data_IF_792577684008
#
_entry.id   IF_792577684008
#
_cell.length_a   1.000
_cell.length_b   1.000
_cell.length_c   1.000
_cell.angle_alpha   90.00
_cell.angle_beta   90.00
_cell.angle_gamma   90.00
#
_symmetry.space_group_name_H-M   'P 1'
#
loop_
_entity.id
_entity.type
_entity.pdbx_description
1 polymer ?
#
# COMPACT_ATOMS: atom_id res chain seq x y z
N UNK A 1 20.30 1.58 -28.63
CA UNK A 1 19.46 2.52 -27.60
C UNK A 1 20.13 1.74 -26.40
N UNK A 2 20.65 2.67 -25.89
CA UNK A 2 21.16 3.18 -24.38
C UNK A 2 20.16 2.65 -23.45
N UNK A 3 20.43 1.36 -22.90
CA UNK A 3 19.73 1.28 -21.85
C UNK A 3 19.93 2.13 -20.84
N UNK A 4 19.46 2.95 -20.48
CA UNK A 4 19.72 4.19 -19.11
C UNK A 4 19.59 3.28 -17.91
N UNK A 5 20.86 3.17 -17.53
CA UNK A 5 20.64 2.53 -15.88
C UNK A 5 20.01 3.15 -15.13
N UNK A 6 18.83 2.53 -14.52
CA UNK A 6 18.39 2.48 -12.91
C UNK A 6 19.38 2.62 -11.86
N UNK A 7 19.54 3.97 -12.04
CA UNK A 7 19.95 4.61 -10.71
C UNK A 7 19.75 4.20 -9.60
N UNK A 8 20.08 3.63 -8.34
CA UNK A 8 18.75 3.22 -6.86
C UNK A 8 18.56 4.87 -6.73
N UNK A 9 17.20 4.73 -5.87
CA UNK A 9 17.11 5.92 -4.97
C UNK A 9 17.81 5.65 -3.46
N UNK A 10 18.67 6.40 -3.17
CA UNK A 10 19.85 6.74 -2.26
C UNK A 10 18.85 6.97 -1.15
N UNK A 11 17.82 8.25 -0.79
CA UNK A 11 17.85 8.55 0.25
C UNK A 11 16.16 9.02 0.72
N UNK A 12 15.93 8.95 1.86
CA UNK A 12 14.74 9.13 2.47
C UNK A 12 14.91 10.50 2.28
N UNK A 13 13.67 11.05 2.23
CA UNK A 13 13.12 12.43 2.69
C UNK A 13 11.98 12.62 3.17
N UNK A 14 12.41 13.25 4.83
CA UNK A 14 10.75 13.43 5.62
C UNK A 14 10.68 15.16 5.49
N UNK A 15 9.69 15.16 4.52
CA UNK A 15 9.51 17.02 4.38
C UNK A 15 8.48 17.45 5.92
N UNK A 16 8.51 18.20 6.45
CA UNK A 16 7.91 19.31 7.33
C UNK A 16 7.14 20.51 7.01
N UNK A 17 6.05 20.72 7.26
CA UNK A 17 5.61 22.22 7.21
C UNK A 17 6.96 23.20 7.08
N UNK A 18 8.01 23.52 7.95
CA UNK A 18 9.21 23.83 7.20
C UNK A 18 10.59 22.70 7.83
N UNK A 19 10.94 22.93 6.04
CA UNK A 19 12.18 22.15 6.17
C UNK A 19 12.00 20.41 5.53
N UNK A 20 13.01 20.46 5.53
CA UNK A 20 12.95 18.59 5.41
C UNK A 20 14.38 17.85 5.98
N UNK A 21 14.06 16.59 6.32
CA UNK A 21 15.32 16.17 6.77
C UNK A 21 15.38 15.21 5.54
N UNK A 22 16.97 14.74 5.07
CA UNK A 22 17.16 13.61 4.41
C UNK A 22 18.52 12.70 5.00
N UNK A 23 17.87 11.14 4.65
CA UNK A 23 18.66 9.98 5.47
C UNK A 23 18.60 8.81 4.13
N UNK A 24 19.73 9.18 3.96
CA UNK A 24 20.92 7.90 3.58
C UNK A 24 19.95 6.64 3.91
N UNK A 25 19.58 5.75 2.52
CA UNK A 25 19.08 4.60 3.16
C UNK A 25 19.75 3.32 3.50
N UNK A 26 20.71 3.21 2.57
CA UNK A 26 21.99 2.43 3.21
C UNK A 26 22.11 2.41 5.02
N UNK A 27 21.94 3.82 5.82
CA UNK A 27 22.38 4.02 7.24
C UNK A 27 20.63 3.83 7.66
N UNK A 28 19.37 3.45 7.20
CA UNK A 28 18.48 3.43 7.72
C UNK A 28 18.13 2.04 8.43
N UNK A 29 18.10 1.59 9.50
CA UNK A 29 18.11 0.22 10.51
C UNK A 29 16.28 0.33 10.06
N UNK A 30 15.68 0.95 10.95
CA UNK A 30 14.39 0.47 11.13
C UNK A 30 13.56 2.13 10.80
N UNK A 31 12.57 2.13 10.60
CA UNK A 31 11.30 2.87 10.80
C UNK A 31 10.15 2.16 11.41
N UNK A 32 9.84 3.06 12.89
CA UNK A 32 8.52 2.42 13.47
C UNK A 32 7.26 3.96 13.34
N UNK A 33 6.39 3.43 13.49
CA UNK A 33 4.98 4.52 13.82
C UNK A 33 4.17 4.16 15.14
N UNK A 34 4.69 4.99 16.14
CA UNK A 34 3.70 4.60 17.35
C UNK A 34 4.00 5.90 18.44
N UNK A 35 2.88 5.84 18.97
CA UNK A 35 2.51 7.41 19.41
C UNK A 35 2.30 8.50 18.93
N UNK A 36 1.67 8.58 18.06
CA UNK A 36 1.78 9.76 16.87
C UNK A 36 2.84 10.44 16.06
N UNK A 37 4.05 9.26 16.71
CA UNK A 37 5.33 9.80 16.10
C UNK A 37 5.67 8.66 14.82
N UNK A 38 6.64 9.26 14.00
CA UNK A 38 7.43 8.70 13.12
C UNK A 38 8.86 8.36 13.72
N UNK A 39 9.35 7.49 14.16
CA UNK A 39 10.55 7.12 14.53
C UNK A 39 11.59 6.42 13.36
N UNK A 40 12.70 7.05 12.89
CA UNK A 40 13.74 6.14 12.36
C UNK A 40 15.12 6.00 12.85
N UNK A 41 15.48 4.69 13.03
CA UNK A 41 16.85 4.20 13.77
C UNK A 41 17.65 4.21 12.50
N UNK A 42 18.48 4.95 12.90
CA UNK A 42 19.99 4.49 11.64
C UNK A 42 21.27 3.89 12.56
N UNK A 43 22.23 3.10 11.73
CA UNK A 43 23.44 2.34 11.98
C UNK A 43 24.44 3.29 12.51
N UNK A 44 24.51 4.64 11.58
CA UNK A 44 25.49 5.33 11.49
C UNK A 44 25.30 6.49 11.67
N UNK A 45 24.13 7.24 11.96
CA UNK A 45 23.62 8.43 12.48
C UNK A 45 22.64 8.67 13.87
N UNK A 46 22.37 9.63 14.45
CA UNK A 46 21.20 9.56 15.73
C UNK A 46 20.30 9.46 14.89
N UNK A 47 19.27 8.47 15.59
CA UNK A 47 17.67 7.88 15.63
C UNK A 47 17.46 9.58 15.20
N UNK A 48 16.67 9.56 14.41
CA UNK A 48 15.05 11.06 14.54
C UNK A 48 14.13 10.58 14.83
N UNK A 49 13.66 11.63 15.24
CA UNK A 49 11.77 11.42 15.74
C UNK A 49 10.99 12.74 15.10
N UNK A 50 9.64 12.04 14.25
CA UNK A 50 8.99 13.01 13.72
C UNK A 50 7.90 12.71 14.48
N UNK A 51 7.26 13.96 14.89
CA UNK A 51 5.32 14.19 14.72
C UNK A 51 5.38 13.96 13.33
N UNK A 52 3.89 12.97 13.42
CA UNK A 52 3.10 12.56 12.62
C UNK A 52 2.31 13.99 11.62
N UNK A 53 1.81 14.68 12.58
CA UNK A 53 1.39 16.25 12.05
C UNK A 53 2.10 17.04 11.72
N UNK A 54 3.41 16.88 11.83
CA UNK A 54 4.27 17.79 11.22
C UNK A 54 4.92 17.54 10.01
N UNK A 55 4.85 16.40 9.64
CA UNK A 55 4.69 15.35 8.34
C UNK A 55 4.15 15.73 7.05
N UNK A 56 4.84 16.43 6.31
CA UNK A 56 3.41 17.16 5.14
C UNK A 56 3.88 16.02 3.60
N UNK A 57 5.44 15.11 4.13
CA UNK A 57 5.44 14.35 3.11
C UNK A 57 6.71 13.61 3.40
N UNK A 58 6.67 12.15 2.43
CA UNK A 58 7.51 10.92 2.76
C UNK A 58 7.74 10.62 1.52
N UNK A 59 9.11 10.57 1.19
CA UNK A 59 9.49 10.32 -0.48
C UNK A 59 11.02 10.30 -0.47
N UNK A 60 11.08 9.24 -1.49
CA UNK A 60 12.77 8.78 -1.89
C UNK A 60 13.32 9.34 -3.04
N UNK A 61 14.63 10.00 -2.98
CA UNK A 61 15.55 10.94 -3.40
C UNK A 61 16.39 9.97 -4.43
N UNK A 62 16.74 10.46 -5.72
CA UNK A 62 17.41 9.94 -6.39
C UNK A 62 18.14 11.09 -7.23
N UNK A 63 19.26 10.84 -7.94
CA UNK A 63 19.85 11.54 -8.74
C UNK A 63 18.94 11.56 -10.25
N UNK A 64 17.64 10.58 -10.94
CA UNK A 64 16.89 10.62 -11.72
C UNK A 64 15.56 10.50 -11.25
N UNK A 65 14.90 11.30 -9.93
CA UNK A 65 13.77 10.91 -9.35
C UNK A 65 12.53 11.50 -10.22
N UNK A 66 12.09 11.02 -11.18
CA UNK A 66 11.00 10.95 -12.27
C UNK A 66 10.09 10.20 -10.75
N UNK A 67 9.04 11.46 -10.72
CA UNK A 67 7.78 10.99 -10.15
C UNK A 67 7.34 11.01 -11.02
N UNK A 68 6.94 9.56 -11.28
CA UNK A 68 5.83 8.65 -11.79
C UNK A 68 4.93 9.27 -11.45
N UNK A 69 3.77 10.13 -11.94
CA UNK A 69 2.67 9.97 -11.46
C UNK A 69 1.95 8.72 -12.02
N UNK A 70 1.62 7.96 -11.03
CA UNK A 70 1.12 6.88 -11.58
C UNK A 70 -0.52 7.30 -12.25
N UNK A 71 -0.38 7.50 -13.64
CA UNK A 71 -1.60 7.44 -14.34
C UNK A 71 -2.56 7.01 -13.58
N UNK A 72 -3.90 7.47 -13.62
CA UNK A 72 -4.77 7.42 -12.64
C UNK A 72 -5.35 5.91 -13.40
N UNK A 73 -4.44 4.93 -12.98
CA UNK A 73 -5.09 3.40 -13.15
C UNK A 73 -6.39 3.22 -13.11
N UNK A 74 -7.32 3.09 -13.87
CA UNK A 74 -8.89 2.51 -13.64
C UNK A 74 -8.92 2.06 -12.63
N UNK A 75 -9.44 2.08 -11.22
CA UNK A 75 -9.32 1.29 -10.21
C UNK A 75 -10.34 -0.09 -10.33
N UNK A 76 -9.72 -1.32 -9.95
CA UNK A 76 -10.98 -2.38 -9.93
C UNK A 76 -12.25 -1.73 -9.20
N UNK A 77 -13.52 -2.18 -9.67
CA UNK A 77 -14.23 -1.78 -9.02
C UNK A 77 -14.91 -3.00 -7.91
N UNK A 78 -15.39 -2.10 -6.87
CA UNK A 78 -16.17 -3.28 -5.72
C UNK A 78 -17.36 -2.78 -5.40
N UNK A 79 -18.23 -3.88 -5.49
CA UNK A 79 -19.57 -3.20 -4.98
C UNK A 79 -20.16 -4.81 -3.90
N UNK A 80 -21.15 -4.26 -2.89
CA UNK A 80 -21.32 -5.13 -2.04
C UNK A 80 -23.03 -5.39 -2.06
N UNK A 81 -23.46 -6.75 -2.17
CA UNK A 81 -24.97 -6.77 -2.15
C UNK A 81 -25.18 -7.85 -1.94
N UNK A 82 -26.41 -8.52 -0.93
CA UNK A 82 -26.79 -9.35 -0.18
C UNK A 82 -25.88 -10.47 0.28
N UNK A 83 -24.65 -9.92 0.88
CA UNK A 83 -24.12 -10.73 1.78
C UNK A 83 -22.79 -11.51 0.69
N UNK A 84 -22.57 -10.63 -0.65
CA UNK A 84 -21.92 -11.05 -1.45
C UNK A 84 -21.07 -9.66 -2.35
N UNK A 85 -19.26 -9.65 -1.68
CA UNK A 85 -18.79 -8.73 -2.63
C UNK A 85 -17.83 -9.20 -3.71
N UNK A 86 -18.19 -8.17 -4.63
CA UNK A 86 -18.50 -8.44 -5.97
C UNK A 86 -17.02 -7.83 -6.89
N UNK A 87 -16.48 -8.31 -7.44
CA UNK A 87 -14.99 -7.28 -7.69
C UNK A 87 -14.92 -7.45 -9.51
N UNK A 88 -14.95 -6.53 -10.09
CA UNK A 88 -14.59 -6.02 -10.98
C UNK A 88 -12.73 -5.55 -11.50
N UNK A 89 -12.64 -6.29 -12.23
CA UNK A 89 -11.00 -6.25 -12.79
C UNK A 89 -11.19 -5.47 -13.96
N UNK A 90 -11.73 -5.86 -14.87
CA UNK A 90 -11.56 -5.10 -16.10
C UNK A 90 -10.96 -5.84 -17.61
N UNK A 91 -10.39 -4.84 -17.86
CA UNK A 91 -8.74 -5.13 -18.53
C UNK A 91 -7.87 -5.84 -17.35
N UNK A 92 -7.48 -5.88 -16.43
CA UNK A 92 -6.52 -6.37 -15.07
C UNK A 92 -7.14 -7.93 -15.16
N UNK A 93 -8.34 -8.49 -15.73
CA UNK A 93 -8.75 -10.34 -15.91
C UNK A 93 -7.29 -10.61 -16.14
N UNK A 94 -6.30 -10.09 -16.98
CA UNK A 94 -5.06 -11.24 -17.53
C UNK A 94 -4.06 -11.18 -16.50
N UNK A 95 -4.05 -10.23 -15.19
CA UNK A 95 -3.18 -10.76 -14.19
C UNK A 95 -3.75 -11.54 -12.87
N UNK A 96 -2.91 -12.27 -12.32
CA UNK A 96 -3.24 -13.31 -11.28
C UNK A 96 -3.15 -12.81 -10.32
N UNK A 97 -4.32 -12.67 -9.57
CA UNK A 97 -4.93 -12.14 -8.20
C UNK A 97 -4.68 -12.78 -7.00
N UNK A 98 -4.31 -12.68 -6.13
CA UNK A 98 -4.41 -13.43 -4.76
C UNK A 98 -5.42 -12.37 -4.17
N UNK A 99 -6.52 -12.89 -3.44
CA UNK A 99 -7.43 -12.10 -2.87
C UNK A 99 -7.69 -12.54 -1.25
N UNK A 100 -7.51 -11.57 -0.08
CA UNK A 100 -7.09 -11.72 0.95
C UNK A 100 -8.70 -10.85 1.55
N UNK A 101 -8.84 -11.50 2.99
CA UNK A 101 -9.93 -9.97 3.27
C UNK A 101 -9.56 -10.23 4.93
N UNK A 102 -9.24 -9.17 5.14
CA UNK A 102 -8.95 -8.78 6.90
C UNK A 102 -10.02 -7.76 7.66
N UNK A 103 -10.42 -8.48 8.91
CA UNK A 103 -10.92 -7.77 9.30
C UNK A 103 -10.47 -6.14 10.35
N UNK A 104 -11.31 -5.62 11.27
CA UNK A 104 -11.01 -4.51 11.73
C UNK A 104 -9.29 -4.46 12.44
N UNK A 105 -9.18 -5.96 13.06
CA UNK A 105 -8.07 -6.04 13.68
C UNK A 105 -6.96 -6.64 13.30
N UNK A 106 -7.04 -6.90 11.62
CA UNK A 106 -5.96 -7.39 10.69
C UNK A 106 -5.66 -8.50 10.56
N UNK A 107 -6.91 -9.33 11.24
CA UNK A 107 -6.43 -10.68 10.90
C UNK A 107 -7.36 -11.45 9.86
N UNK A 108 -6.89 -12.06 9.25
CA UNK A 108 -7.44 -12.92 7.52
C UNK A 108 -8.41 -13.64 7.93
N UNK A 109 -9.26 -13.10 7.52
CA UNK A 109 -10.87 -13.73 7.75
C UNK A 109 -11.33 -14.63 6.77
N UNK A 110 -10.18 -14.93 5.54
CA UNK A 110 -10.66 -16.02 4.34
C UNK A 110 -9.50 -16.18 3.26
N UNK A 111 -9.36 -17.39 3.44
CA UNK A 111 -8.16 -17.74 1.90
C UNK A 111 -8.02 -17.70 1.16
N UNK A 112 -6.92 -16.74 0.50
CA UNK A 112 -6.16 -16.90 -0.52
C UNK A 112 -6.68 -17.28 -2.00
N UNK A 113 -7.93 -16.82 -2.20
CA UNK A 113 -8.50 -17.33 -3.40
C UNK A 113 -7.37 -16.87 -5.05
N UNK A 114 -6.79 -17.39 -5.81
CA UNK A 114 -6.15 -17.20 -6.86
C UNK A 114 -7.27 -16.78 -8.20
N UNK A 115 -7.69 -15.64 -8.60
CA UNK A 115 -8.10 -15.51 -9.46
C UNK A 115 -7.69 -15.10 -10.56
N UNK A 116 -8.16 -15.63 -11.91
CA UNK A 116 -8.02 -14.71 -13.28
C UNK A 116 -9.29 -14.43 -13.66
N UNK A 117 -10.32 -13.93 -13.29
CA UNK A 117 -11.45 -13.67 -14.10
C UNK A 117 -11.62 -12.34 -14.54
N UNK A 118 -12.66 -11.48 -15.23
CA UNK A 118 -12.93 -10.37 -14.85
C UNK A 118 -13.62 -9.90 -14.13
N UNK A 119 -14.64 -10.81 -13.33
CA UNK A 119 -15.35 -10.58 -12.30
C UNK A 119 -15.27 -11.90 -11.10
N UNK A 120 -15.08 -11.28 -10.00
CA UNK A 120 -14.18 -12.08 -8.78
C UNK A 120 -16.12 -11.63 -7.64
N UNK A 121 -16.36 -12.78 -7.28
CA UNK A 121 -17.73 -12.67 -6.68
C UNK A 121 -17.48 -13.54 -5.05
N UNK A 122 -17.16 -12.94 -4.32
CA UNK A 122 -16.55 -13.72 -2.72
C UNK A 122 -18.01 -13.65 -2.01
N UNK A 123 -18.36 -14.55 -1.26
CA UNK A 123 -19.45 -14.80 -0.26
C UNK A 123 -18.55 -14.53 0.88
N UNK A 124 -19.69 -13.58 1.48
CA UNK A 124 -19.10 -12.82 2.81
C UNK A 124 -19.96 -13.19 3.63
N UNK A 125 -21.03 -14.10 3.78
CA UNK A 125 -22.68 -14.51 5.08
C UNK A 125 -21.74 -14.69 5.95
N UNK A 126 -20.16 -15.95 6.25
CA UNK A 126 -19.65 -16.35 7.17
C UNK A 126 -19.15 -15.34 8.21
N UNK A 127 -18.69 -14.03 7.05
CA UNK A 127 -18.30 -12.63 8.64
C UNK A 127 -18.99 -12.45 9.12
N UNK A 128 -18.33 -12.06 10.85
CA UNK A 128 -19.51 -11.06 11.51
C UNK A 128 -19.73 -9.72 10.78
N UNK A 129 -20.84 -9.30 11.59
CA UNK A 129 -20.67 -7.54 10.84
C UNK A 129 -20.02 -7.10 11.66
N UNK A 130 -19.54 -5.96 10.78
CA UNK A 130 -18.11 -4.61 11.01
C UNK A 130 -17.34 -4.55 10.09
N UNK A 131 -16.44 -3.71 10.12
CA UNK A 131 -15.35 -3.39 9.06
C UNK A 131 -14.23 -4.13 8.66
N UNK A 132 -13.90 -4.35 7.34
CA UNK A 132 -13.42 -5.14 6.69
C UNK A 132 -12.65 -4.61 5.28
N UNK A 133 -11.17 -5.07 5.08
CA UNK A 133 -10.75 -4.50 3.88
C UNK A 133 -10.17 -5.93 2.82
N UNK A 134 -11.00 -5.64 1.94
CA UNK A 134 -10.09 -6.94 0.83
C UNK A 134 -8.95 -6.39 0.12
N UNK A 135 -8.11 -6.90 -0.19
CA UNK A 135 -6.71 -6.88 -1.06
C UNK A 135 -7.34 -7.49 -1.91
N UNK A 136 -6.75 -7.30 -3.00
CA UNK A 136 -6.23 -8.07 -4.06
C UNK A 136 -4.76 -7.75 -4.58
N UNK A 137 -4.18 -8.80 -4.46
CA UNK A 137 -2.76 -8.54 -4.59
C UNK A 137 -1.79 -9.63 -5.96
N UNK A 138 -1.19 -8.88 -7.17
CA UNK A 138 -0.51 -9.57 -8.25
C UNK A 138 0.72 -9.66 -7.66
N UNK A 139 1.75 -10.02 -8.61
CA UNK A 139 2.90 -9.47 -8.65
C UNK A 139 3.85 -8.63 -8.56
N UNK A 140 2.85 -7.38 -9.42
CA UNK A 140 2.94 -6.10 -9.67
C UNK A 140 2.51 -5.13 -9.00
N UNK A 141 1.05 -5.28 -8.22
CA UNK A 141 0.14 -4.27 -7.29
C UNK A 141 -0.99 -5.08 -6.21
N UNK A 142 -1.16 -4.26 -5.47
CA UNK A 142 -2.12 -4.18 -4.32
C UNK A 142 -3.05 -3.32 -4.50
N UNK A 143 -4.36 -3.70 -4.52
CA UNK A 143 -5.43 -2.87 -4.54
C UNK A 143 -6.37 -3.18 -3.28
N UNK A 144 -6.72 -2.28 -2.39
CA UNK A 144 -7.10 -2.60 -1.00
C UNK A 144 -8.49 -1.75 -1.54
N UNK A 145 -10.15 -2.42 -0.69
CA UNK A 145 -10.84 -1.58 -0.95
C UNK A 145 -11.34 -2.08 0.64
N UNK A 146 -12.09 -1.15 1.37
CA UNK A 146 -12.77 -1.19 2.86
C UNK A 146 -14.47 -1.27 2.37
N UNK A 147 -14.90 -1.93 3.42
CA UNK A 147 -16.27 -1.76 3.42
C UNK A 147 -16.59 -2.46 4.49
N UNK A 148 -18.08 -1.93 5.36
CA UNK A 148 -18.50 -2.47 5.98
C UNK A 148 -19.58 -3.64 5.73
N UNK A 149 -19.79 -4.46 6.27
CA UNK A 149 -20.45 -6.00 6.43
C UNK A 149 -21.97 -5.28 7.34
N UNK A 150 -22.71 -5.46 6.66
CA UNK A 150 -24.17 -5.00 7.97
C UNK A 150 -25.13 -5.86 8.79
#
# INVERSE_FOLDING_TARGET
MAVQANNPQKSLQVAKAFGADLFGLDSIQEITFSNGNMVLTSNDSPSASFLLSDITEITFVGSNTSVVANQEETKPNFSLTNDVLTVRLGERAKDVFTVSLFNSAGAVCNVNQQVSADCISIPIVVLSKGFYICSLKSEKKIYNFKFVKK
#
